data_IF_636228146787
#
_entry.id   IF_636228146787
#
_cell.length_a   1.000
_cell.length_b   1.000
_cell.length_c   1.000
_cell.angle_alpha   90.00
_cell.angle_beta   90.00
_cell.angle_gamma   90.00
#
_symmetry.space_group_name_H-M   'P 1'
#
loop_
_entity.id
_entity.type
_entity.pdbx_description
1 polymer ?
#
# COMPACT_ATOMS: atom_id res chain seq x y z
N UNK A 1 5.55 15.02 7.37
CA UNK A 1 5.40 14.41 5.94
C UNK A 1 3.71 15.02 6.04
N UNK A 2 3.40 15.41 4.81
CA UNK A 2 1.70 15.33 4.65
C UNK A 2 1.39 13.78 3.76
N UNK A 3 0.79 13.26 3.96
CA UNK A 3 0.37 11.66 3.42
C UNK A 3 -0.85 12.04 2.86
N UNK A 4 -0.57 11.71 1.52
CA UNK A 4 -2.51 11.96 0.79
C UNK A 4 -3.20 10.95 1.56
N UNK A 5 -4.67 11.35 1.42
CA UNK A 5 -5.65 10.62 1.87
C UNK A 5 -5.91 9.26 0.54
N UNK A 6 -5.49 9.37 -0.31
CA UNK A 6 -5.46 8.42 -1.39
C UNK A 6 -4.69 8.28 -2.43
N UNK A 7 -4.57 7.07 -2.53
CA UNK A 7 -3.76 6.84 -4.00
C UNK A 7 -4.04 5.86 -5.10
N UNK A 8 -3.87 6.02 -6.33
CA UNK A 8 -4.77 5.45 -7.26
C UNK A 8 -3.70 4.38 -8.03
N UNK A 9 -3.87 2.66 -7.67
CA UNK A 9 -3.53 1.85 -8.10
C UNK A 9 -3.77 0.60 -8.95
N UNK A 10 -3.49 0.69 -9.90
CA UNK A 10 -3.97 -0.55 -11.39
C UNK A 10 -5.73 0.31 -11.84
N UNK A 11 -5.97 1.47 -11.87
CA UNK A 11 -7.21 2.25 -12.05
C UNK A 11 -8.42 2.41 -10.88
N UNK A 12 -7.72 1.47 -9.81
CA UNK A 12 -8.70 2.00 -8.73
C UNK A 12 -7.82 3.10 -7.52
N UNK A 13 -9.19 3.66 -7.11
CA UNK A 13 -8.59 4.26 -5.98
C UNK A 13 -8.70 3.85 -4.62
N UNK A 14 -7.62 3.64 -3.74
CA UNK A 14 -6.87 3.21 -2.67
C UNK A 14 -7.31 4.11 -1.37
N UNK A 15 -8.06 3.65 -0.52
CA UNK A 15 -8.15 5.14 0.64
C UNK A 15 -6.72 4.76 1.61
N UNK A 16 -6.51 6.01 2.41
CA UNK A 16 -5.45 5.74 3.38
C UNK A 16 -6.17 6.30 4.86
N UNK A 17 -5.80 5.99 5.30
CA UNK A 17 -6.86 6.21 6.81
C UNK A 17 -5.28 5.49 8.29
N UNK A 18 -5.63 6.42 9.45
CA UNK A 18 -4.99 5.86 10.50
C UNK A 18 -5.68 6.12 11.54
N UNK A 19 -5.65 4.65 12.22
CA UNK A 19 -6.18 4.48 13.45
C UNK A 19 -5.21 4.07 14.30
N UNK A 20 -6.09 3.60 15.69
CA UNK A 20 -5.66 2.87 16.69
C UNK A 20 -5.40 1.46 16.39
N UNK A 21 -4.37 0.86 16.33
CA UNK A 21 -3.83 -0.38 16.36
C UNK A 21 -2.78 -1.16 17.27
N UNK A 22 -3.42 -0.40 18.77
CA UNK A 22 -2.35 -0.73 19.78
C UNK A 22 -2.37 -2.02 20.42
N UNK A 23 -4.08 -2.44 19.89
CA UNK A 23 -4.70 -4.10 20.42
C UNK A 23 -4.26 -4.94 19.68
N UNK A 24 -3.77 -4.62 18.38
CA UNK A 24 -3.91 -5.64 17.59
C UNK A 24 -1.93 -5.83 17.14
N UNK A 25 -1.19 -4.77 17.57
CA UNK A 25 -0.21 -5.08 17.73
C UNK A 25 0.91 -4.67 16.34
N UNK A 26 -0.23 -4.26 15.19
CA UNK A 26 0.25 -4.19 13.68
C UNK A 26 0.78 -2.58 13.62
N UNK A 27 1.96 -2.04 12.55
CA UNK A 27 1.84 -1.21 11.98
C UNK A 27 1.19 -0.63 10.86
N UNK A 28 0.02 -1.59 10.28
CA UNK A 28 -0.81 -1.14 9.75
C UNK A 28 -1.10 -2.69 9.10
N UNK A 29 -2.22 -2.41 7.88
CA UNK A 29 -2.45 -3.81 6.95
C UNK A 29 -3.51 -3.14 5.68
N UNK A 30 -3.60 -3.49 4.66
CA UNK A 30 -4.28 -3.28 3.60
C UNK A 30 -5.82 -4.24 3.57
N UNK A 31 -6.47 -3.67 3.38
CA UNK A 31 -7.75 -4.54 3.50
C UNK A 31 -8.82 -4.24 2.12
N UNK A 32 -8.52 -5.20 1.41
CA UNK A 32 -8.57 -5.65 -0.08
C UNK A 32 -10.40 -5.19 -0.34
N UNK A 33 -11.21 -5.49 0.61
CA UNK A 33 -12.44 -5.65 0.18
C UNK A 33 -13.01 -4.34 0.42
N UNK A 34 -12.40 -3.58 1.38
CA UNK A 34 -12.80 -2.16 1.85
C UNK A 34 -11.68 -0.65 0.93
N UNK A 35 -10.87 -1.55 -0.20
CA UNK A 35 -9.83 -0.89 -0.52
C UNK A 35 -9.14 0.30 0.10
N UNK A 36 -8.73 -0.26 1.46
CA UNK A 36 -8.06 0.88 2.42
C UNK A 36 -7.03 0.47 2.93
N UNK A 37 -5.86 1.21 2.93
CA UNK A 37 -4.64 0.86 3.85
C UNK A 37 -5.13 1.70 4.62
N UNK A 38 -4.66 1.03 6.02
CA UNK A 38 -4.63 1.27 7.42
C UNK A 38 -3.57 1.23 8.11
N UNK A 39 -3.02 2.77 8.59
CA UNK A 39 -1.71 2.52 9.42
C UNK A 39 -2.14 3.18 10.57
N UNK A 40 -1.00 2.86 11.67
CA UNK A 40 -1.56 3.33 13.26
C UNK A 40 -1.33 4.51 12.71
N UNK A 41 -1.53 5.24 14.28
CA UNK A 41 -1.66 6.29 14.20
C UNK A 41 -0.41 6.73 15.13
N UNK A 42 0.30 5.91 15.38
CA UNK A 42 1.28 6.26 16.86
C UNK A 42 2.71 5.62 16.16
N UNK A 43 2.49 5.87 14.67
CA UNK A 43 3.79 5.28 13.54
C UNK A 43 4.60 6.45 13.72
N UNK A 44 6.19 6.56 13.43
CA UNK A 44 6.97 7.75 13.58
C UNK A 44 6.90 7.86 12.05
N UNK A 45 7.62 9.24 11.47
CA UNK A 45 7.69 9.50 10.55
C UNK A 45 8.35 8.49 9.35
N UNK A 46 9.33 8.17 9.78
CA UNK A 46 10.35 7.54 9.04
C UNK A 46 9.41 5.81 8.91
N UNK A 47 8.61 5.04 10.00
CA UNK A 47 8.15 4.15 10.11
C UNK A 47 6.95 4.49 9.06
N UNK A 48 6.17 5.49 8.94
CA UNK A 48 5.04 5.81 8.36
C UNK A 48 5.32 5.42 6.87
N UNK A 49 6.51 5.96 6.17
CA UNK A 49 6.31 5.63 4.58
C UNK A 49 6.81 4.10 4.45
N UNK A 50 7.82 3.27 5.25
CA UNK A 50 7.83 1.96 5.32
C UNK A 50 6.81 1.24 5.32
N UNK A 51 6.02 1.57 6.29
CA UNK A 51 4.60 0.29 6.58
C UNK A 51 3.53 1.04 5.19
N UNK A 52 3.65 2.32 4.80
CA UNK A 52 2.84 2.32 3.28
C UNK A 52 3.42 1.56 2.57
N UNK A 53 4.44 1.56 2.12
CA UNK A 53 5.04 0.71 0.72
C UNK A 53 5.08 -0.40 1.00
N UNK A 54 4.88 -0.87 2.45
CA UNK A 54 4.63 -2.31 2.56
C UNK A 54 3.31 -2.66 2.16
N UNK A 55 1.85 -1.93 3.09
CA UNK A 55 0.56 -1.90 2.60
C UNK A 55 -0.06 -1.83 0.79
N UNK A 56 0.98 -1.01 0.17
CA UNK A 56 0.93 -0.71 -0.93
C UNK A 56 1.54 -1.94 -2.25
N UNK A 57 2.39 -2.32 -1.84
CA UNK A 57 2.87 -3.95 -2.29
C UNK A 57 1.81 -4.86 -1.91
N UNK A 58 1.55 -5.26 -0.82
CA UNK A 58 0.16 -6.14 -0.36
C UNK A 58 -0.93 -5.73 -1.73
N UNK A 59 -1.55 -4.20 -1.17
CA UNK A 59 -2.77 -3.66 -2.29
C UNK A 59 -2.48 -4.62 -3.73
N UNK A 60 -0.86 -4.01 -4.54
CA UNK A 60 -0.98 -4.43 -5.87
C UNK A 60 -0.79 -5.62 -5.92
N UNK A 61 -0.44 -6.57 -5.36
CA UNK A 61 -0.82 -8.07 -5.27
C UNK A 61 -2.47 -8.51 -5.14
N UNK A 62 -3.10 -8.16 -4.04
CA UNK A 62 -4.24 -8.37 -3.95
C UNK A 62 -5.01 -7.72 -5.29
N UNK A 63 -4.94 -6.52 -5.77
CA UNK A 63 -5.72 -5.93 -7.08
C UNK A 63 -5.10 -6.26 -8.10
N UNK A 64 -3.99 -6.82 -8.62
CA UNK A 64 -3.71 -7.85 -9.53
C UNK A 64 -4.45 -9.35 -9.85
N UNK A 65 -4.64 -9.43 -8.64
CA UNK A 65 -5.22 -11.05 -8.64
C UNK A 65 -3.75 -11.88 -7.86
N UNK A 66 -2.44 -11.58 -8.09
CA UNK A 66 -1.57 -12.69 -7.73
C UNK A 66 -1.72 -12.72 -6.44
N UNK A 67 -2.31 -12.04 -5.54
CA UNK A 67 -1.55 -12.33 -3.72
C UNK A 67 -3.09 -13.35 -3.88
N UNK A 68 -3.65 -14.04 -4.83
CA UNK A 68 -4.49 -15.12 -4.84
C UNK A 68 -4.41 -16.30 -5.43
N UNK A 69 -2.96 -16.17 -6.17
CA UNK A 69 -2.57 -17.48 -6.88
C UNK A 69 -2.37 -18.70 -5.44
N UNK A 70 -2.43 -19.97 -6.00
CA UNK A 70 -2.03 -21.24 -5.50
C UNK A 70 -0.96 -21.21 -5.43
N UNK A 71 -0.15 -21.04 -6.16
CA UNK A 71 1.65 -21.06 -6.48
C UNK A 71 2.02 -20.06 -5.97
N UNK A 72 3.35 -20.12 -6.07
CA UNK A 72 4.31 -18.64 -6.48
C UNK A 72 5.00 -18.92 -7.83
N UNK A 73 4.20 -17.53 -8.74
CA UNK A 73 4.76 -17.29 -10.25
C UNK A 73 5.65 -16.69 -10.24
N UNK A 74 6.82 -16.45 -10.02
CA UNK A 74 7.99 -15.24 -9.91
C UNK A 74 7.22 -14.47 -11.16
N UNK A 75 6.83 -14.82 -12.09
CA UNK A 75 6.91 -13.46 -13.32
C UNK A 75 5.36 -12.76 -13.35
N UNK A 76 4.46 -13.63 -12.48
CA UNK A 76 3.21 -12.81 -12.08
C UNK A 76 3.27 -11.73 -11.08
N UNK A 77 4.47 -12.02 -9.97
CA UNK A 77 4.89 -11.24 -9.35
C UNK A 77 5.90 -9.95 -9.80
N UNK A 78 6.99 -10.67 -10.88
CA UNK A 78 7.54 -9.43 -11.37
C UNK A 78 7.08 -8.23 -11.95
N UNK A 79 5.94 -8.82 -13.13
CA UNK A 79 4.57 -8.28 -13.80
C UNK A 79 3.96 -7.38 -13.02
N UNK A 80 3.52 -7.80 -11.24
CA UNK A 80 2.96 -7.16 -10.69
C UNK A 80 3.78 -5.45 -10.10
N UNK A 81 5.03 -6.32 -10.19
CA UNK A 81 5.81 -5.45 -8.95
C UNK A 81 6.01 -3.88 -10.45
N UNK A 82 6.10 -3.99 -11.26
CA UNK A 82 6.41 -3.25 -12.49
C UNK A 82 5.65 -2.28 -12.81
N UNK A 83 4.22 -3.54 -13.78
CA UNK A 83 3.22 -2.62 -13.66
C UNK A 83 2.33 -1.56 -12.73
N UNK A 84 2.03 -2.49 -11.49
CA UNK A 84 1.30 -1.88 -11.02
C UNK A 84 1.67 -0.92 -9.38
N UNK A 85 2.90 -2.15 -8.90
CA UNK A 85 2.89 -1.23 -7.38
C UNK A 85 3.87 -0.18 -8.05
N UNK A 86 5.28 0.00 -8.75
CA UNK A 86 6.07 0.55 -8.97
C UNK A 86 5.66 1.87 -9.13
N UNK A 87 4.82 2.21 -10.39
CA UNK A 87 3.69 3.43 -10.94
C UNK A 87 2.85 3.97 -10.41
N UNK A 88 2.22 3.05 -8.98
CA UNK A 88 1.77 3.93 -7.88
C UNK A 88 2.63 4.07 -6.73
N UNK A 89 4.00 3.75 -6.50
CA UNK A 89 4.46 4.18 -5.29
C UNK A 89 5.71 5.69 -6.04
N UNK A 90 5.88 5.42 -6.91
CA UNK A 90 5.95 6.82 -7.94
C UNK A 90 5.67 7.97 -7.74
N UNK A 91 4.25 7.49 -8.36
CA UNK A 91 3.08 8.91 -8.08
C UNK A 91 3.17 9.23 -6.69
N UNK A 92 3.07 8.41 -6.14
CA UNK A 92 3.19 8.23 -4.82
C UNK A 92 4.35 9.58 -4.13
N UNK A 93 5.32 9.06 -4.27
CA UNK A 93 6.55 9.62 -4.00
C UNK A 93 7.10 10.90 -4.23
N UNK A 94 6.40 11.39 -5.75
CA UNK A 94 6.28 12.72 -6.21
C UNK A 94 5.09 13.85 -5.29
N UNK A 95 4.18 12.89 -4.77
CA UNK A 95 3.06 13.98 -4.44
C UNK A 95 4.03 14.43 -2.85
N UNK A 96 4.24 13.55 -2.15
CA UNK A 96 5.15 13.79 -0.79
C UNK A 96 6.59 14.24 -0.66
N UNK A 97 6.94 14.45 -2.02
CA UNK A 97 8.39 15.04 -2.36
C UNK A 97 8.01 16.60 -2.18
N UNK A 98 6.75 16.96 -3.12
CA UNK A 98 6.75 18.30 -3.72
C UNK A 98 6.03 18.94 -2.52
N UNK A 99 5.56 19.02 -1.39
CA UNK A 99 5.09 19.45 -0.59
C UNK A 99 5.99 19.85 0.90
#
# INVERSE_FOLDING_TARGET
MRIPKTIRVAGQTVRILKEDLSDDGLFGYYSHDRKVIILSKHLKDQQIMQTLRHELMEASLCISGVGFCETFEQEAVVRCMDEVFFPAWDRLNKRTSSG
#
